data_IF_505239142255
#
_entry.id   IF_505239142255
#
_cell.length_a   1.000
_cell.length_b   1.000
_cell.length_c   1.000
_cell.angle_alpha   90.00
_cell.angle_beta   90.00
_cell.angle_gamma   90.00
#
_symmetry.space_group_name_H-M   'P 1'
#
loop_
_entity.id
_entity.type
_entity.pdbx_description
1 polymer ?
#
# COMPACT_ATOMS: atom_id res chain seq x y z
N UNK A 1 -4.39 6.13 -5.36
CA UNK A 1 -3.70 7.12 -5.21
C UNK A 1 -2.03 7.08 -5.82
N UNK A 2 -1.73 7.51 -7.13
CA UNK A 2 -0.95 7.58 -7.39
C UNK A 2 0.46 8.40 -8.09
N UNK A 3 1.40 8.71 -8.12
CA UNK A 3 2.37 10.15 -8.48
C UNK A 3 3.37 9.71 -9.64
N UNK A 4 2.17 9.19 -10.40
CA UNK A 4 2.65 8.44 -11.83
C UNK A 4 3.50 9.17 -12.73
N UNK A 5 3.22 10.67 -12.91
CA UNK A 5 4.19 11.91 -13.37
C UNK A 5 5.21 11.95 -13.13
N UNK A 6 5.38 11.56 -11.97
CA UNK A 6 7.20 11.98 -11.43
C UNK A 6 8.07 10.98 -11.85
N UNK A 7 8.89 11.81 -12.26
CA UNK A 7 10.26 11.54 -13.66
C UNK A 7 11.29 10.50 -12.61
N UNK A 8 11.56 10.24 -11.40
CA UNK A 8 12.06 9.48 -10.88
C UNK A 8 11.58 8.04 -10.75
N UNK A 9 9.76 8.26 -9.97
CA UNK A 9 9.50 6.91 -9.64
C UNK A 9 8.24 6.52 -10.16
N UNK A 10 7.83 7.54 -11.28
CA UNK A 10 6.85 7.29 -12.14
C UNK A 10 6.22 6.12 -12.45
N UNK A 11 7.43 5.20 -13.38
CA UNK A 11 7.33 4.15 -13.81
C UNK A 11 7.06 2.51 -12.72
N UNK A 12 8.00 2.87 -11.91
CA UNK A 12 7.74 2.06 -10.54
C UNK A 12 6.29 2.18 -10.21
N UNK A 13 5.67 3.26 -9.49
CA UNK A 13 4.65 3.98 -9.31
C UNK A 13 3.49 3.00 -10.03
N UNK A 14 3.40 3.60 -11.79
CA UNK A 14 2.52 2.67 -12.79
C UNK A 14 2.73 1.37 -12.31
N UNK A 15 3.96 0.60 -12.29
CA UNK A 15 3.31 -1.25 -11.83
C UNK A 15 3.04 -0.98 -10.52
N UNK A 16 2.96 -0.45 -9.51
CA UNK A 16 2.17 -0.86 -8.38
C UNK A 16 1.04 -0.50 -8.99
N UNK A 17 0.44 0.47 -9.10
CA UNK A 17 -1.40 0.40 -9.61
C UNK A 17 -1.62 -0.50 -10.42
N UNK A 18 -0.93 -1.19 -11.57
CA UNK A 18 -1.12 -2.43 -12.07
C UNK A 18 -1.06 -3.37 -11.37
N UNK A 19 -0.22 -3.97 -10.74
CA UNK A 19 -0.31 -5.21 -9.70
C UNK A 19 -1.59 -5.11 -8.74
N UNK A 20 -1.39 -4.11 -7.72
CA UNK A 20 -2.64 -3.60 -7.09
C UNK A 20 -3.93 -4.04 -7.93
N UNK A 21 -4.62 -3.12 -8.69
CA UNK A 21 -6.01 -2.96 -9.14
C UNK A 21 -6.20 -4.12 -9.99
N UNK A 22 -5.13 -5.15 -10.46
CA UNK A 22 -5.54 -6.23 -11.71
C UNK A 22 -5.53 -6.95 -10.09
N UNK A 23 -5.14 -7.07 -9.20
CA UNK A 23 -5.21 -7.78 -7.92
C UNK A 23 -6.79 -8.27 -7.81
N UNK A 24 -7.33 -6.58 -7.30
CA UNK A 24 -8.35 -6.61 -6.57
C UNK A 24 -9.45 -6.52 -7.71
N UNK A 25 -9.08 -6.54 -9.30
CA UNK A 25 -10.18 -6.62 -9.74
C UNK A 25 -10.29 -8.12 -9.95
N UNK A 26 -9.14 -8.94 -9.76
CA UNK A 26 -9.17 -10.24 -10.08
C UNK A 26 -9.86 -10.94 -8.68
N UNK A 27 -10.02 -10.67 -7.61
CA UNK A 27 -10.71 -10.86 -6.73
C UNK A 27 -11.98 -10.21 -6.87
N UNK A 28 -12.64 -9.40 -7.04
CA UNK A 28 -14.10 -8.79 -7.48
C UNK A 28 -14.42 -9.86 -8.52
N UNK A 29 -13.82 -10.13 -9.25
CA UNK A 29 -14.87 -11.05 -10.81
C UNK A 29 -14.59 -12.47 -10.01
N UNK A 30 -13.60 -12.88 -9.39
CA UNK A 30 -13.70 -14.41 -8.51
C UNK A 30 -14.73 -14.65 -7.50
N UNK A 31 -14.87 -13.51 -6.81
CA UNK A 31 -16.29 -13.19 -5.59
C UNK A 31 -17.47 -12.89 -6.17
N UNK A 32 -17.53 -12.29 -7.24
CA UNK A 32 -18.52 -11.92 -8.24
C UNK A 32 -19.27 -9.83 -7.13
N UNK A 33 -18.18 -9.59 -7.07
CA UNK A 33 -18.17 -8.29 -6.56
C UNK A 33 -18.08 -7.48 -6.92
N UNK A 34 -19.20 -6.35 -7.14
CA UNK A 34 -19.52 -4.85 -8.22
C UNK A 34 -17.56 -4.01 -7.27
N UNK A 35 -17.33 -3.50 -8.16
CA UNK A 35 -16.35 -2.97 -7.87
C UNK A 35 -16.41 -1.51 -8.37
N UNK A 36 -16.25 -0.47 -7.50
CA UNK A 36 -16.07 0.85 -7.94
C UNK A 36 -14.50 1.38 -7.71
N UNK A 37 -14.31 1.85 -9.03
CA UNK A 37 -12.68 2.60 -8.83
C UNK A 37 -12.49 4.07 -8.88
N UNK A 38 -11.67 4.83 -8.20
CA UNK A 38 -11.48 6.25 -8.42
C UNK A 38 -9.78 6.39 -8.43
N UNK A 39 -9.09 6.90 -9.37
CA UNK A 39 -7.93 6.67 -9.49
C UNK A 39 -7.81 8.17 -9.63
N UNK A 40 -6.96 8.94 -8.73
CA UNK A 40 -6.06 9.78 -8.42
C UNK A 40 -4.46 10.14 -8.74
N UNK A 41 -4.40 10.22 -9.95
CA UNK A 41 -3.31 10.23 -10.64
C UNK A 41 -2.79 11.51 -11.51
N UNK A 42 -1.28 11.37 -11.88
CA UNK A 42 -1.14 12.38 -13.35
C UNK A 42 -1.41 14.10 -12.91
N UNK A 43 -2.13 14.92 -13.60
CA UNK A 43 -2.38 16.38 -12.85
C UNK A 43 -3.73 16.15 -12.28
N UNK A 44 -4.10 14.95 -11.60
CA UNK A 44 -5.07 14.93 -10.45
C UNK A 44 -4.08 14.93 -9.17
N UNK A 45 -3.41 14.31 -8.90
CA UNK A 45 -2.97 13.88 -8.04
C UNK A 45 -2.24 14.90 -6.82
N UNK A 46 -2.77 15.49 -6.09
CA UNK A 46 -2.88 16.86 -4.96
C UNK A 46 -3.88 16.37 -3.77
N UNK A 47 -3.59 17.33 -2.98
CA UNK A 47 -4.41 16.89 -1.78
C UNK A 47 -5.89 17.45 -1.91
N UNK A 48 -6.09 17.80 -2.96
CA UNK A 48 -8.02 18.75 -2.36
C UNK A 48 -8.29 17.31 -3.29
N UNK A 49 -7.80 16.82 -4.31
CA UNK A 49 -8.53 15.77 -4.80
C UNK A 49 -8.93 14.59 -4.20
N UNK A 50 -7.53 14.49 -3.07
CA UNK A 50 -7.59 13.09 -2.24
C UNK A 50 -8.45 13.27 -1.20
N UNK A 51 -8.20 14.89 -0.77
CA UNK A 51 -9.57 14.87 0.51
C UNK A 51 -10.95 14.66 0.04
N UNK A 52 -11.07 15.34 -1.77
CA UNK A 52 -12.40 15.20 -1.90
C UNK A 52 -13.47 13.57 -2.28
N UNK A 53 -12.18 13.11 -2.71
CA UNK A 53 -12.57 11.48 -2.87
C UNK A 53 -12.51 10.89 -2.05
N UNK A 54 -12.11 11.05 -0.76
CA UNK A 54 -12.25 10.47 0.52
C UNK A 54 -13.27 10.78 1.43
N UNK A 55 -13.79 12.11 1.17
CA UNK A 55 -15.28 13.17 1.87
C UNK A 55 -16.15 12.25 1.59
N UNK A 56 -16.39 11.63 -0.06
CA UNK A 56 -17.84 11.36 -1.04
C UNK A 56 -17.58 9.91 -0.52
N UNK A 57 -16.44 8.67 0.23
CA UNK A 57 -17.46 7.88 0.67
C UNK A 57 -18.57 7.81 1.07
N UNK A 58 -19.37 7.14 0.66
CA UNK A 58 -20.54 6.57 1.68
C UNK A 58 -20.48 5.41 1.78
N UNK A 59 -19.76 4.40 2.33
CA UNK A 59 -20.07 2.66 1.99
C UNK A 59 -21.05 1.98 3.08
N UNK A 60 -21.68 0.98 2.44
CA UNK A 60 -22.59 0.78 3.58
C UNK A 60 -22.02 -0.44 4.24
N UNK A 61 -22.81 -1.01 5.59
CA UNK A 61 -22.25 -1.95 6.50
C UNK A 61 -21.50 -3.25 6.25
N UNK A 62 -21.73 -3.58 4.63
CA UNK A 62 -21.48 -4.76 4.08
C UNK A 62 -19.88 -4.78 3.31
N UNK A 63 -19.69 -3.22 2.81
CA UNK A 63 -18.82 -2.97 1.73
C UNK A 63 -17.18 -2.94 2.14
N UNK A 64 -16.61 -2.95 1.21
CA UNK A 64 -14.99 -3.14 1.45
C UNK A 64 -14.85 -1.66 0.95
N UNK A 65 -13.69 -0.79 1.50
CA UNK A 65 -12.87 0.40 1.47
C UNK A 65 -11.88 -0.01 1.32
N UNK A 66 -10.97 0.02 0.30
CA UNK A 66 -9.61 0.16 -0.38
C UNK A 66 -8.79 1.30 -0.61
N UNK A 67 -8.12 2.18 0.50
CA UNK A 67 -7.00 3.16 0.22
C UNK A 67 -5.89 2.86 -0.11
N UNK A 68 -5.57 2.84 -1.70
CA UNK A 68 -3.86 2.50 -1.92
C UNK A 68 -3.17 3.46 -2.26
N UNK A 69 -2.03 3.91 -1.68
CA UNK A 69 -1.33 5.39 -2.09
C UNK A 69 0.20 4.28 -2.31
N UNK A 70 1.21 4.65 -3.34
CA UNK A 70 1.96 4.94 -4.09
C UNK A 70 2.61 6.18 -4.61
N UNK A 71 3.58 6.17 -4.14
CA UNK A 71 4.50 7.82 -4.56
C UNK A 71 5.60 8.10 -3.84
N UNK A 72 5.49 9.26 -3.62
CA UNK A 72 6.62 10.02 -2.98
C UNK A 72 5.97 10.21 -1.06
N UNK A 73 6.65 10.01 -0.36
CA UNK A 73 6.43 9.95 1.22
C UNK A 73 7.58 10.58 2.14
N UNK A 74 7.24 10.73 3.21
CA UNK A 74 8.19 11.39 3.89
C UNK A 74 7.98 11.22 5.75
N UNK A 75 8.37 11.54 7.00
CA UNK A 75 8.24 12.06 8.30
C UNK A 75 9.04 13.30 8.60
N UNK A 76 7.97 13.64 9.12
CA UNK A 76 8.68 15.39 10.29
C UNK A 76 9.57 14.70 10.93
N UNK A 77 10.97 15.45 11.02
CA UNK A 77 11.76 15.21 12.43
C UNK A 77 10.94 14.92 13.49
N UNK A 78 11.60 13.76 14.46
CA UNK A 78 11.25 13.80 16.00
C UNK A 78 10.09 14.11 15.56
N UNK A 79 8.85 13.64 14.86
CA UNK A 79 7.65 13.60 15.07
C UNK A 79 7.14 11.28 15.71
N UNK A 80 7.28 11.37 16.67
CA UNK A 80 7.11 10.08 17.48
C UNK A 80 5.55 9.93 17.33
N UNK A 81 4.93 11.13 17.66
CA UNK A 81 3.13 11.41 17.41
C UNK A 81 2.71 10.25 16.37
N UNK A 82 3.24 10.61 15.12
CA UNK A 82 2.83 9.81 13.92
C UNK A 82 3.40 8.15 13.13
N UNK A 83 3.61 7.61 13.90
CA UNK A 83 4.34 6.50 13.10
C UNK A 83 4.34 6.55 11.87
N UNK A 84 3.40 6.62 10.92
CA UNK A 84 3.16 6.71 9.48
C UNK A 84 3.57 7.95 8.82
N UNK A 85 3.88 7.44 7.35
CA UNK A 85 4.28 8.55 6.17
C UNK A 85 3.21 9.63 6.09
N UNK A 86 3.74 10.41 5.96
CA UNK A 86 3.32 12.33 5.32
C UNK A 86 3.42 11.25 3.49
N UNK A 87 2.09 11.84 2.81
CA UNK A 87 2.31 11.75 1.47
C UNK A 87 2.45 13.21 1.06
N UNK A 88 3.81 13.42 -0.04
CA UNK A 88 3.88 14.18 -0.58
C UNK A 88 3.09 14.49 -1.83
N UNK A 89 2.54 15.69 -1.45
CA UNK A 89 1.40 15.64 -2.89
C UNK A 89 1.74 16.60 -2.62
N UNK A 90 2.82 17.79 -3.42
CA UNK A 90 2.75 19.27 -4.10
C UNK A 90 3.17 18.24 -5.31
N UNK A 91 2.18 19.59 -6.36
CA UNK A 91 2.01 19.78 -7.72
C UNK A 91 3.54 20.33 -8.30
N UNK A 92 4.07 21.13 -7.40
CA UNK A 92 5.23 21.57 -8.11
C UNK A 92 6.22 22.05 -6.60
N UNK A 93 7.45 21.80 -6.94
CA UNK A 93 8.84 21.92 -6.18
C UNK A 93 8.27 23.19 -5.17
N UNK A 94 8.18 24.03 -5.31
CA UNK A 94 7.26 25.77 -5.38
C UNK A 94 6.24 25.55 -3.99
N UNK A 95 5.56 24.32 -3.96
CA UNK A 95 4.55 23.94 -3.03
C UNK A 95 5.02 24.19 -1.66
N UNK A 96 4.77 24.53 -0.64
CA UNK A 96 4.89 24.32 1.19
C UNK A 96 4.18 22.95 0.95
N UNK A 97 5.89 21.89 1.65
CA UNK A 97 5.31 20.71 2.06
C UNK A 97 4.57 20.63 3.18
N UNK A 98 4.34 21.50 4.04
CA UNK A 98 3.68 21.18 5.08
C UNK A 98 1.94 21.51 4.92
N UNK A 99 1.90 21.95 4.09
CA UNK A 99 0.37 22.50 3.01
C UNK A 99 -0.03 20.95 2.55
N UNK A 100 0.83 20.79 1.13
CA UNK A 100 0.46 19.88 0.48
C UNK A 100 0.68 18.46 0.75
N UNK A 101 0.37 18.10 2.65
CA UNK A 101 0.63 16.48 2.36
C UNK A 101 -0.66 16.13 3.03
N UNK A 102 -0.71 15.19 3.38
CA UNK A 102 -1.59 14.43 4.25
C UNK A 102 -0.78 12.98 5.38
N UNK A 103 -1.13 13.03 6.69
CA UNK A 103 -0.65 11.76 7.02
C UNK A 103 -1.28 10.19 7.01
N UNK A 104 -0.75 9.12 6.38
CA UNK A 104 -2.00 7.80 6.37
C UNK A 104 -2.42 7.38 7.46
N UNK A 105 -1.82 7.97 8.42
CA UNK A 105 -2.87 7.68 9.77
C UNK A 105 -4.01 8.08 10.13
N UNK A 106 -4.38 9.98 9.42
CA UNK A 106 -5.29 10.46 9.75
C UNK A 106 -6.06 9.77 8.55
N UNK A 107 -5.96 9.56 7.30
CA UNK A 107 -6.16 8.94 6.01
C UNK A 107 -7.40 7.44 6.44
N UNK A 108 -6.17 6.91 7.22
CA UNK A 108 -6.64 5.58 8.19
C UNK A 108 -8.30 5.78 8.80
N UNK A 109 -7.87 6.57 9.72
CA UNK A 109 -8.90 7.18 10.87
C UNK A 109 -10.28 8.02 10.58
N UNK A 110 -10.07 8.42 9.21
CA UNK A 110 -11.06 9.27 8.26
C UNK A 110 -11.76 8.09 7.95
N UNK A 111 -11.27 6.94 6.70
CA UNK A 111 -11.72 6.20 6.56
C UNK A 111 -12.39 5.44 6.91
N UNK A 112 -11.76 4.76 8.17
CA UNK A 112 -12.27 3.84 9.52
C UNK A 112 -13.84 4.36 10.18
N UNK A 113 -13.73 6.11 10.08
CA UNK A 113 -14.77 6.03 10.82
C UNK A 113 -16.49 6.87 9.62
N UNK A 114 -15.96 6.13 8.37
CA UNK A 114 -17.24 5.17 7.50
C UNK A 114 -18.03 4.73 7.18
N UNK A 115 -17.49 3.75 8.35
CA UNK A 115 -17.91 2.64 9.05
C UNK A 115 -18.42 1.34 7.70
N UNK A 116 -17.70 1.04 6.75
CA UNK A 116 -17.48 -0.15 5.58
C UNK A 116 -17.03 -0.49 6.73
N UNK A 117 -17.55 -2.30 6.15
CA UNK A 117 -17.36 -3.40 6.85
C UNK A 117 -15.83 -3.89 7.30
N UNK A 118 -15.07 -3.49 5.84
CA UNK A 118 -13.85 -3.79 6.12
C UNK A 118 -13.03 -2.67 5.77
N UNK A 119 -12.23 -1.93 6.13
CA UNK A 119 -11.13 -0.86 5.49
C UNK A 119 -9.58 -1.35 5.37
N UNK A 120 -8.86 -1.17 4.21
CA UNK A 120 -7.60 -1.38 3.87
C UNK A 120 -7.13 -0.26 3.44
N UNK A 121 -6.01 0.10 3.87
CA UNK A 121 -5.31 1.68 4.06
C UNK A 121 -4.19 1.02 3.51
N UNK A 122 -3.50 0.78 2.53
CA UNK A 122 -2.22 0.44 2.03
C UNK A 122 -1.16 1.64 1.30
N UNK A 123 -0.28 2.10 2.11
CA UNK A 123 0.62 2.68 1.36
C UNK A 123 2.48 2.46 1.20
N UNK A 124 2.48 2.94 -0.24
CA UNK A 124 4.25 2.29 -0.32
C UNK A 124 4.66 3.68 -0.88
N UNK A 125 5.41 4.27 0.48
CA UNK A 125 6.23 5.45 0.26
C UNK A 125 7.45 5.25 1.42
N UNK A 126 8.28 6.07 1.23
CA UNK A 126 9.16 6.12 2.40
C UNK A 126 8.70 7.23 3.59
N UNK A 127 9.04 6.78 4.73
CA UNK A 127 8.67 7.81 5.86
C UNK A 127 10.50 7.74 6.29
N UNK A 128 10.87 8.45 5.49
CA UNK A 128 12.55 8.99 6.15
C UNK A 128 12.44 10.76 6.04
N UNK A 129 13.05 11.40 6.47
CA UNK A 129 13.23 12.90 6.11
C UNK A 129 13.42 13.34 4.63
N UNK A 130 12.69 14.40 4.73
CA UNK A 130 12.87 15.00 3.51
C UNK A 130 14.22 15.69 3.10
N UNK A 131 14.02 15.66 1.58
CA UNK A 131 15.18 15.84 0.66
C UNK A 131 15.98 14.93 0.47
N UNK A 132 16.04 13.96 1.16
CA UNK A 132 16.98 12.05 0.46
C UNK A 132 16.55 11.66 -0.44
N UNK A 133 17.65 11.49 -1.59
CA UNK A 133 17.44 10.54 -2.71
C UNK A 133 17.76 9.55 -2.16
N UNK A 134 16.49 8.53 -2.77
CA UNK A 134 16.00 7.23 -2.85
C UNK A 134 16.67 6.47 -3.72
N UNK A 135 17.56 5.49 -3.46
CA UNK A 135 18.35 4.78 -4.40
C UNK A 135 16.99 3.50 -4.70
N UNK A 136 17.27 3.20 -6.04
CA UNK A 136 16.48 1.94 -6.42
C UNK A 136 16.61 1.02 -5.75
N UNK A 137 16.24 -0.15 -5.99
CA UNK A 137 16.17 -1.53 -5.35
C UNK A 137 16.44 -2.58 -6.23
N UNK A 138 16.83 -3.36 -6.12
CA UNK A 138 17.19 -4.54 -6.89
C UNK A 138 15.58 -5.49 -7.21
N UNK A 139 15.94 -6.11 -8.81
CA UNK A 139 14.41 -6.90 -8.99
C UNK A 139 14.62 -8.14 -8.80
N UNK A 140 13.61 -8.68 -8.49
CA UNK A 140 13.31 -10.47 -8.17
C UNK A 140 12.07 -10.42 -8.57
N UNK A 141 12.75 -12.41 -8.80
CA UNK A 141 11.18 -13.43 -9.22
C UNK A 141 9.69 -13.03 -8.56
N UNK A 142 8.73 -12.31 -9.54
CA UNK A 142 7.73 -12.41 -9.13
C UNK A 142 7.12 -13.72 -9.06
N UNK A 143 5.52 -14.50 -7.67
CA UNK A 143 5.21 -15.51 -8.23
C UNK A 143 4.18 -15.19 -9.79
N UNK A 144 4.20 -15.73 -10.64
CA UNK A 144 2.96 -16.26 -11.38
C UNK A 144 1.71 -15.45 -11.29
N UNK A 145 0.87 -15.14 -11.06
CA UNK A 145 -0.55 -15.52 -11.26
C UNK A 145 -1.33 -16.30 -11.93
N UNK A 146 -2.16 -17.87 -11.03
CA UNK A 146 -2.74 -18.63 -11.33
C UNK A 146 -4.32 -18.31 -10.86
N UNK A 147 -5.12 -17.41 -11.79
CA UNK A 147 -6.37 -17.19 -11.49
C UNK A 147 -7.18 -18.35 -11.57
N UNK A 148 -6.60 -19.93 -11.80
CA UNK A 148 -7.27 -21.30 -11.91
C UNK A 148 -7.51 -21.99 -10.57
N UNK A 149 -6.12 -21.08 -9.25
CA UNK A 149 -5.79 -22.06 -8.27
C UNK A 149 -6.24 -21.72 -6.94
N UNK A 150 -6.99 -20.78 -7.42
CA UNK A 150 -8.14 -20.16 -5.72
C UNK A 150 -9.16 -20.83 -5.22
N UNK A 151 -8.89 -21.06 -3.68
CA UNK A 151 -10.35 -21.17 -3.26
C UNK A 151 -11.21 -20.21 -2.78
N UNK A 152 -12.79 -20.41 -3.29
CA UNK A 152 -13.37 -19.69 -2.81
C UNK A 152 -13.70 -19.02 -1.69
N UNK A 153 -13.66 -20.37 -0.82
CA UNK A 153 -13.72 -19.96 0.81
C UNK A 153 -12.62 -18.78 1.60
N UNK A 154 -11.60 -19.61 1.29
CA UNK A 154 -10.09 -18.78 1.61
C UNK A 154 -10.18 -16.81 0.77
N UNK A 155 -10.91 -16.65 0.20
CA UNK A 155 -11.03 -15.39 -0.55
C UNK A 155 -12.17 -14.88 0.00
N UNK A 156 -13.32 -15.45 0.39
CA UNK A 156 -14.56 -14.93 0.72
C UNK A 156 -13.96 -14.66 2.03
N UNK A 157 -13.55 -15.45 2.84
CA UNK A 157 -13.26 -15.22 4.26
C UNK A 157 -12.15 -13.77 4.61
N UNK A 158 -11.49 -13.99 3.36
CA UNK A 158 -10.37 -12.62 3.54
C UNK A 158 -11.27 -11.43 3.06
N UNK A 159 -11.61 -11.15 1.76
CA UNK A 159 -12.93 -10.04 1.52
C UNK A 159 -14.36 -9.98 2.52
N UNK A 160 -14.73 -10.75 2.49
CA UNK A 160 -16.50 -10.93 2.66
C UNK A 160 -16.67 -11.31 4.05
N UNK A 161 -16.18 -11.74 4.84
CA UNK A 161 -16.20 -12.05 6.24
C UNK A 161 -15.07 -11.18 7.19
N UNK A 162 -13.98 -10.77 6.85
CA UNK A 162 -13.75 -10.26 7.80
C UNK A 162 -14.54 -8.69 8.16
N UNK A 163 -14.13 -8.29 9.45
CA UNK A 163 -14.63 -7.10 9.65
C UNK A 163 -13.40 -6.35 10.34
N UNK A 164 -13.59 -5.12 9.86
CA UNK A 164 -12.64 -4.10 10.87
C UNK A 164 -11.75 -3.53 10.11
N UNK A 165 -10.86 -2.96 10.35
CA UNK A 165 -9.78 -1.90 9.66
C UNK A 165 -8.26 -2.16 9.77
N UNK A 166 -7.60 -2.23 8.99
CA UNK A 166 -6.04 -2.61 8.27
C UNK A 166 -5.24 -1.26 8.22
N UNK A 167 -4.24 -0.50 8.60
CA UNK A 167 -3.47 0.10 7.73
C UNK A 167 -2.08 -0.57 7.54
N UNK A 168 -1.60 -0.58 6.76
CA UNK A 168 0.19 -1.07 5.93
C UNK A 168 0.57 -0.29 5.39
N UNK A 169 1.76 0.24 5.92
CA UNK A 169 2.86 1.02 5.25
C UNK A 169 4.40 0.47 5.18
N UNK A 170 4.73 0.97 3.43
CA UNK A 170 5.65 0.06 3.63
C UNK A 170 7.22 0.35 3.86
N UNK A 171 7.06 1.74 4.82
CA UNK A 171 8.44 1.98 5.96
C UNK A 171 8.35 2.48 7.23
N UNK A 172 8.77 1.91 8.46
CA UNK A 172 8.56 2.72 9.56
C UNK A 172 9.74 3.94 9.56
N UNK A 173 9.18 5.19 9.79
CA UNK A 173 9.87 6.19 10.57
C UNK A 173 11.32 5.96 10.20
N UNK A 174 12.22 6.91 9.87
CA UNK A 174 13.50 7.13 9.16
C UNK A 174 14.06 6.08 8.25
N UNK A 175 13.03 5.56 7.60
CA UNK A 175 13.37 4.36 6.80
C UNK A 175 12.80 4.47 5.05
N UNK A 176 13.71 4.47 4.09
CA UNK A 176 13.12 4.62 2.55
C UNK A 176 11.99 2.94 2.50
N UNK A 177 11.31 3.35 1.24
CA UNK A 177 10.49 1.90 0.98
C UNK A 177 11.48 1.99 -0.81
N UNK A 178 11.60 1.07 -0.94
CA UNK A 178 12.51 0.43 -1.85
C UNK A 178 11.42 -0.14 -3.49
N UNK A 179 12.28 -0.19 -4.33
CA UNK A 179 11.35 0.08 -5.63
C UNK A 179 12.15 -0.46 -6.97
N UNK A 180 11.73 -0.62 -8.08
CA UNK A 180 12.01 -0.40 -9.52
C UNK A 180 10.80 -0.82 -10.65
N UNK A 181 11.43 -0.71 -11.69
CA UNK A 181 10.47 -0.73 -12.43
C UNK A 181 9.94 -2.18 -13.14
N UNK A 182 11.13 -3.16 -12.59
CA UNK A 182 9.72 -4.40 -13.43
C UNK A 182 8.91 -4.48 -12.18
N UNK A 183 9.41 -4.39 -10.57
CA UNK A 183 8.78 -5.20 -9.87
C UNK A 183 7.26 -3.97 -9.23
N UNK A 184 7.60 -3.06 -9.66
CA UNK A 184 6.86 -1.89 -8.56
C UNK A 184 7.83 -1.68 -6.98
N UNK A 185 6.98 -1.00 -6.17
CA UNK A 185 7.28 -1.20 -4.65
C UNK A 185 7.12 -2.30 -4.09
N UNK A 186 8.39 -2.55 -3.30
CA UNK A 186 8.76 -3.78 -2.77
C UNK A 186 7.76 -4.40 -2.18
N UNK A 187 7.10 -3.64 -1.24
CA UNK A 187 6.24 -3.97 0.02
C UNK A 187 4.67 -4.39 -0.95
N UNK A 188 4.47 -3.30 -2.04
CA UNK A 188 3.39 -3.46 -3.04
C UNK A 188 3.20 -5.20 -3.68
N UNK A 189 4.49 -5.33 -4.41
CA UNK A 189 5.13 -6.27 -5.07
C UNK A 189 5.23 -7.84 -4.33
N UNK A 190 5.86 -7.65 -2.95
CA UNK A 190 5.16 -8.60 -2.09
C UNK A 190 3.69 -8.73 -1.03
N UNK A 191 3.23 -7.84 -1.22
CA UNK A 191 1.61 -8.15 -0.47
C UNK A 191 1.22 -8.84 -1.35
N UNK A 192 1.16 -8.54 -2.96
CA UNK A 192 0.24 -8.92 -4.45
C UNK A 192 0.42 -10.64 -4.07
N UNK A 193 2.35 -11.12 -4.07
CA UNK A 193 2.90 -12.05 -4.12
C UNK A 193 2.27 -13.17 -2.90
N UNK A 194 1.91 -12.58 -1.49
CA UNK A 194 1.58 -12.92 -0.26
C UNK A 194 -0.13 -13.34 -0.41
N UNK A 195 -0.79 -12.15 -1.45
CA UNK A 195 -2.22 -12.10 -1.41
C UNK A 195 -2.50 -13.41 -1.98
N UNK A 196 -1.86 -13.97 -3.91
CA UNK A 196 -2.02 -15.05 -4.60
C UNK A 196 -1.43 -16.35 -4.21
N UNK A 197 -0.15 -16.32 -3.08
CA UNK A 197 -0.14 -17.26 -1.92
C UNK A 197 -0.95 -17.94 -0.99
N UNK A 198 -1.78 -16.92 -0.06
CA UNK A 198 -2.76 -17.64 0.57
C UNK A 198 -4.09 -17.39 0.35
N UNK A 199 -4.24 -16.80 -0.96
CA UNK A 199 -5.51 -17.17 -1.94
C UNK A 199 -5.99 -18.59 -2.20
N UNK A 200 -4.27 -19.09 -2.68
CA UNK A 200 -4.28 -20.78 -3.47
C UNK A 200 -4.94 -21.78 -2.59
N UNK A 201 -5.44 -22.80 -3.65
CA UNK A 201 -6.15 -23.96 -2.63
C UNK A 201 -5.42 -25.06 -2.14
N UNK A 202 -3.98 -24.59 -2.21
CA UNK A 202 -2.93 -25.66 -1.86
C UNK A 202 -2.69 -24.89 -0.16
N UNK A 203 -3.31 -24.41 -0.16
CA UNK A 203 -3.33 -23.83 1.53
C UNK A 203 -3.70 -24.44 2.63
N UNK A 204 -3.17 -25.22 3.57
CA UNK A 204 -3.65 -26.23 4.21
C UNK A 204 -4.65 -25.88 5.44
N UNK A 205 -4.19 -24.47 5.52
CA UNK A 205 -5.39 -23.30 6.84
C UNK A 205 -6.18 -22.37 6.41
N UNK A 206 -7.15 -22.25 6.50
CA UNK A 206 -8.06 -20.77 6.11
C UNK A 206 -7.14 -19.33 6.54
N UNK A 207 -6.63 -18.62 5.66
CA UNK A 207 -5.72 -17.51 5.73
C UNK A 207 -6.40 -16.76 6.55
N UNK A 208 -5.61 -15.55 7.00
CA UNK A 208 -5.69 -14.57 7.93
C UNK A 208 -5.07 -13.02 7.27
N UNK A 209 -5.70 -12.22 6.92
CA UNK A 209 -5.02 -10.83 6.87
C UNK A 209 -3.65 -10.59 7.86
N UNK A 210 -3.74 -11.02 8.98
CA UNK A 210 -2.28 -11.44 9.46
C UNK A 210 -1.20 -11.58 9.14
N UNK A 211 -1.57 -13.06 8.95
CA UNK A 211 -0.35 -13.94 7.73
C UNK A 211 0.05 -13.48 6.73
N UNK A 212 -0.98 -12.84 5.86
CA UNK A 212 -0.75 -12.03 4.36
C UNK A 212 0.34 -10.98 4.78
N UNK A 213 -0.46 -9.56 5.65
CA UNK A 213 0.74 -8.79 5.69
C UNK A 213 2.03 -9.18 6.76
N UNK A 214 1.84 -10.01 7.53
CA UNK A 214 3.44 -9.96 8.10
C UNK A 214 4.47 -10.92 7.27
N UNK A 215 4.24 -12.09 6.25
CA UNK A 215 4.81 -12.89 5.62
C UNK A 215 5.27 -11.62 4.17
N UNK A 216 4.44 -10.41 3.53
CA UNK A 216 4.65 -9.42 2.93
C UNK A 216 5.73 -8.32 4.02
N UNK A 217 5.75 -8.22 4.70
CA UNK A 217 6.40 -7.10 5.99
C UNK A 217 7.84 -8.39 6.18
N UNK A 218 8.01 -9.61 6.21
CA UNK A 218 9.04 -10.65 6.27
C UNK A 218 10.04 -10.31 5.15
N UNK A 219 9.10 -10.87 3.90
CA UNK A 219 9.58 -10.47 2.48
C UNK A 219 10.24 -9.29 2.10
N UNK A 220 9.76 -8.57 2.39
CA UNK A 220 10.36 -6.65 1.75
C UNK A 220 11.67 -6.74 2.61
N UNK A 221 11.58 -6.78 4.33
CA UNK A 221 12.87 -6.86 5.07
C UNK A 221 13.97 -7.42 4.15
N UNK A 222 13.52 -8.98 4.01
CA UNK A 222 14.67 -9.81 3.37
C UNK A 222 14.92 -9.01 1.94
N UNK A 223 14.35 -8.80 0.97
CA UNK A 223 14.24 -8.43 -0.06
C UNK A 223 15.23 -6.83 -0.12
N UNK A 224 15.08 -5.64 1.22
CA UNK A 224 15.64 -4.88 1.31
C UNK A 224 16.98 -5.09 1.82
N UNK A 225 17.34 -6.07 2.52
CA UNK A 225 18.64 -6.57 2.67
C UNK A 225 19.79 -7.12 1.84
N UNK A 226 19.48 -7.47 0.66
CA UNK A 226 19.82 -7.40 -0.99
C UNK A 226 20.49 -6.45 -1.74
N UNK A 227 19.87 -5.14 -1.49
CA UNK A 227 20.33 -3.87 -1.77
C UNK A 227 21.68 -3.54 -1.67
N UNK A 228 22.94 -2.85 -1.97
CA UNK A 228 24.05 -2.69 -1.85
C UNK A 228 23.77 -1.63 -1.19
N UNK A 229 24.93 -1.82 -0.19
CA UNK A 229 25.15 -0.44 1.34
C UNK A 229 25.98 0.22 0.63
N UNK A 230 25.20 1.74 0.90
CA UNK A 230 26.49 3.30 0.45
C UNK A 230 26.71 3.39 2.23
N UNK A 231 27.83 3.85 2.51
CA UNK A 231 28.76 3.75 3.84
C UNK A 231 27.67 4.85 5.08
N UNK A 232 26.80 5.49 4.43
CA UNK A 232 25.87 5.93 5.26
C UNK A 232 24.58 6.16 5.25
N UNK A 233 23.75 4.71 4.71
CA UNK A 233 22.10 4.85 4.39
C UNK A 233 22.26 3.35 4.81
N UNK A 234 21.09 3.04 5.90
CA UNK A 234 20.85 1.81 6.29
C UNK A 234 19.81 1.28 4.61
N UNK A 235 19.99 -0.04 4.05
CA UNK A 235 19.34 -0.52 3.16
C UNK A 235 18.10 -0.99 3.44
N UNK A 236 18.18 -1.18 5.00
CA UNK A 236 17.04 -2.34 5.45
C UNK A 236 15.78 -1.32 5.54
N UNK A 237 14.59 -1.65 4.80
CA UNK A 237 12.95 -1.21 5.28
C UNK A 237 12.17 -2.17 5.63
N UNK A 238 11.63 -2.09 6.96
CA UNK A 238 10.66 -2.33 7.30
C UNK A 238 9.04 -1.95 7.85
N UNK A 239 8.33 -2.65 6.92
CA UNK A 239 6.75 -2.39 6.41
C UNK A 239 6.52 -1.74 7.98
N UNK A 240 4.91 -1.02 8.33
CA UNK A 240 4.75 -1.58 9.60
C UNK A 240 2.86 -1.07 9.41
N UNK A 241 2.27 -2.02 10.40
CA UNK A 241 0.96 -2.06 9.98
C UNK A 241 0.18 -2.05 11.54
N UNK A 242 -1.16 -1.88 11.51
CA UNK A 242 -1.78 -2.47 12.47
C UNK A 242 -3.55 -2.86 12.20
N UNK A 243 -3.96 -3.85 12.98
CA UNK A 243 -4.95 -4.49 12.44
C UNK A 243 -5.66 -4.53 13.41
N UNK A 244 -6.93 -3.77 13.64
CA UNK A 244 -7.84 -3.89 14.18
C UNK A 244 -9.38 -4.56 13.30
N UNK A 245 -8.75 -6.10 12.98
CA UNK A 245 -9.89 -6.79 12.83
C UNK A 245 -10.76 -7.95 13.59
N UNK A 246 -12.02 -7.13 14.05
CA UNK A 246 -12.99 -7.81 14.81
C UNK A 246 -12.90 -9.29 14.99
N UNK A 247 -12.96 -10.23 15.77
CA UNK A 247 -12.66 -11.92 16.35
C UNK A 247 -14.52 -12.22 16.07
#
# INVERSE_FOLDING_TARGET
MANTNDPRIGNSVQKDVVNITSQLKDVSVFLKLPMETTEISGAKFNKANVEAAVNKLSPGPDDIVIFYYSGHGFSFDQDSAHPYPQFDLRESRFDDITVATLNAGDVYSKIKSKKARLNLIICDCCNSNLGLLKPEGNSFALTAKSLMTWDRNFCSNLFMKSKGSIIATAAKQGQYAYGNTDVGGYFTSNLVTALEKYMSKFQLTTPTWEEIIAEAQKTTVTLSMSNTCSANKSRRQDPIYNLNILK
#
